data_IF_791319648831
#
_entry.id   IF_791319648831
#
_cell.length_a   1.000
_cell.length_b   1.000
_cell.length_c   1.000
_cell.angle_alpha   90.00
_cell.angle_beta   90.00
_cell.angle_gamma   90.00
#
_symmetry.space_group_name_H-M   'P 1'
#
loop_
_entity.id
_entity.type
_entity.pdbx_description
1 polymer ?
#
# COMPACT_ATOMS: atom_id res chain seq x y z
N UNK A 1 -5.09 9.31 6.01
CA UNK A 1 -6.10 7.88 5.23
C UNK A 1 -7.32 7.69 6.35
N UNK A 2 -8.49 7.98 5.37
CA UNK A 2 -9.75 8.18 5.72
C UNK A 2 -10.81 7.24 5.61
N UNK A 3 -12.10 7.01 5.81
CA UNK A 3 -13.12 5.95 5.46
C UNK A 3 -12.42 4.20 5.07
N UNK A 4 -11.68 4.17 5.87
CA UNK A 4 -10.66 2.24 5.86
C UNK A 4 -11.91 1.79 6.16
N UNK A 5 -12.46 0.55 5.46
CA UNK A 5 -12.61 -0.28 6.09
C UNK A 5 -12.52 -1.35 5.03
N UNK A 6 -12.98 -2.96 5.44
CA UNK A 6 -12.90 -4.13 4.73
C UNK A 6 -14.09 -4.34 4.22
N UNK A 7 -14.71 -4.26 3.07
CA UNK A 7 -15.37 -5.10 1.71
C UNK A 7 -14.98 -6.57 1.82
N UNK A 8 -16.29 -7.40 2.00
CA UNK A 8 -16.21 -8.60 1.71
C UNK A 8 -17.71 -8.60 0.76
N UNK A 9 -17.16 -9.58 -0.41
CA UNK A 9 -18.04 -9.35 -1.89
C UNK A 9 -18.02 -10.76 -1.76
N UNK A 10 -19.17 -11.52 -2.30
CA UNK A 10 -19.06 -12.53 -3.39
C UNK A 10 -18.42 -12.48 -4.77
N UNK A 11 -17.81 -13.26 -4.91
CA UNK A 11 -16.71 -13.56 -6.44
C UNK A 11 -17.53 -14.02 -7.26
N UNK A 12 -17.16 -13.83 -8.32
CA UNK A 12 -18.06 -14.92 -9.50
C UNK A 12 -17.96 -16.56 -9.86
N UNK A 13 -17.35 -17.34 -8.74
CA UNK A 13 -16.81 -18.42 -8.33
C UNK A 13 -17.59 -19.00 -6.91
N UNK A 14 -18.63 -17.79 -6.09
CA UNK A 14 -19.12 -18.05 -5.19
C UNK A 14 -17.80 -18.02 -3.59
N UNK A 15 -16.76 -17.97 -4.40
CA UNK A 15 -15.37 -17.64 -3.18
C UNK A 15 -15.70 -15.92 -2.16
N UNK A 16 -15.72 -16.29 -1.04
CA UNK A 16 -15.54 -14.53 -0.48
C UNK A 16 -14.19 -14.00 -1.10
N UNK A 17 -14.06 -12.59 -1.80
CA UNK A 17 -13.43 -11.61 -2.14
C UNK A 17 -13.55 -10.89 -0.99
N UNK A 18 -12.27 -10.37 -0.22
CA UNK A 18 -12.12 -9.41 0.73
C UNK A 18 -11.18 -8.38 0.05
N UNK A 19 -11.72 -7.23 -0.20
CA UNK A 19 -11.12 -6.11 -0.84
C UNK A 19 -10.98 -4.83 0.82
N UNK A 20 -9.85 -4.57 1.01
CA UNK A 20 -9.78 -3.44 2.01
C UNK A 20 -9.95 -1.82 0.99
N UNK A 21 -10.77 -1.03 1.42
CA UNK A 21 -11.15 0.00 0.87
C UNK A 21 -10.99 1.49 1.75
N UNK A 22 -9.97 2.18 1.23
CA UNK A 22 -9.71 3.71 1.67
C UNK A 22 -9.45 4.98 1.15
N UNK A 23 -9.92 6.16 1.36
CA UNK A 23 -9.09 7.08 0.60
C UNK A 23 -8.04 7.88 1.36
N UNK A 24 -7.67 8.08 0.32
CA UNK A 24 -6.27 9.26 -0.08
C UNK A 24 -6.36 10.38 -0.30
N UNK A 25 -6.21 11.36 -0.10
CA UNK A 25 -5.64 12.48 -1.11
C UNK A 25 -4.28 12.86 -2.34
N UNK A 26 -4.73 13.63 -2.95
CA UNK A 26 -3.45 13.53 -4.18
C UNK A 26 -2.40 13.47 -3.70
N UNK A 27 -1.53 14.38 -2.36
CA UNK A 27 -0.53 13.81 -1.51
C UNK A 27 0.01 13.28 -1.03
N UNK A 28 -0.61 12.05 -0.62
CA UNK A 28 -0.52 10.92 -0.01
C UNK A 28 -0.52 10.28 -0.75
N UNK A 29 -1.58 9.83 -2.29
CA UNK A 29 -1.07 9.22 -3.27
C UNK A 29 0.17 9.55 -3.89
N UNK A 30 0.57 10.56 -3.98
CA UNK A 30 1.69 10.62 -4.71
C UNK A 30 3.02 10.76 -4.20
N UNK A 31 3.36 10.77 -2.31
CA UNK A 31 4.35 10.06 -1.65
C UNK A 31 3.73 8.24 -1.38
N UNK A 32 2.80 7.97 -1.82
CA UNK A 32 2.98 6.51 -1.86
C UNK A 32 3.38 5.58 -3.01
N UNK A 33 2.94 6.04 -4.02
CA UNK A 33 3.96 6.30 -5.54
C UNK A 33 5.12 6.37 -5.23
N UNK A 34 5.48 7.73 -5.08
CA UNK A 34 7.09 7.69 -4.94
C UNK A 34 7.63 6.51 -3.77
N UNK A 35 7.26 6.19 -2.46
CA UNK A 35 7.70 5.30 -1.68
C UNK A 35 7.29 4.05 -2.26
N UNK A 36 6.77 3.29 -2.75
CA UNK A 36 6.59 2.16 -4.12
C UNK A 36 7.54 2.05 -4.97
N UNK A 37 8.09 3.10 -5.73
CA UNK A 37 8.40 3.25 -7.03
C UNK A 37 10.18 2.90 -6.06
N UNK A 38 10.53 3.72 -5.18
CA UNK A 38 11.69 3.67 -4.43
C UNK A 38 11.84 2.68 -3.99
N UNK A 39 10.67 1.13 -3.11
CA UNK A 39 11.71 0.25 -2.74
C UNK A 39 11.52 -0.97 -4.13
N UNK A 40 11.64 -0.39 -5.21
CA UNK A 40 11.66 -1.21 -6.31
C UNK A 40 12.94 -1.27 -6.57
N UNK A 41 13.65 -0.14 -6.56
CA UNK A 41 15.37 0.05 -6.57
C UNK A 41 16.21 -1.21 -5.34
N UNK A 42 15.43 -2.09 -4.83
CA UNK A 42 16.45 -3.43 -4.10
C UNK A 42 16.47 -4.30 -5.31
N UNK A 43 15.79 -4.35 -6.24
CA UNK A 43 15.53 -5.30 -7.25
C UNK A 43 16.74 -4.95 -9.30
N UNK A 44 17.10 -3.64 -9.26
CA UNK A 44 18.00 -3.29 -10.06
C UNK A 44 19.65 -4.03 -9.79
N UNK A 45 19.84 -4.41 -8.64
CA UNK A 45 21.11 -4.79 -8.99
C UNK A 45 21.51 -6.59 -8.44
N UNK A 46 20.16 -7.49 -8.10
CA UNK A 46 19.79 -8.58 -7.66
C UNK A 46 20.15 -10.03 -8.72
N UNK A 47 20.59 -10.76 -8.29
CA UNK A 47 20.40 -12.14 -8.63
C UNK A 47 18.50 -12.40 -8.86
N UNK A 48 17.48 -12.01 -9.44
CA UNK A 48 15.84 -12.37 -9.67
C UNK A 48 16.09 -13.86 -9.00
N UNK A 49 15.39 -14.24 -7.96
CA UNK A 49 14.14 -15.76 -8.40
C UNK A 49 12.96 -15.07 -9.18
N UNK A 50 12.19 -16.26 -10.19
CA UNK A 50 11.14 -15.75 -10.21
C UNK A 50 9.85 -15.06 -8.99
N UNK A 51 10.37 -15.59 -8.10
CA UNK A 51 9.26 -14.66 -6.75
C UNK A 51 9.40 -13.66 -7.09
N UNK A 52 10.81 -12.86 -6.84
CA UNK A 52 11.45 -11.51 -7.10
C UNK A 52 10.58 -10.56 -8.28
N UNK A 53 10.72 -11.48 -9.37
CA UNK A 53 10.24 -10.89 -10.27
C UNK A 53 8.65 -10.55 -10.72
N UNK A 54 7.87 -11.56 -10.03
CA UNK A 54 6.84 -11.47 -9.60
C UNK A 54 6.10 -10.33 -8.57
N UNK A 55 6.89 -10.16 -7.21
CA UNK A 55 7.03 -9.21 -6.68
C UNK A 55 7.46 -7.47 -7.42
N UNK A 56 8.68 -7.59 -8.34
CA UNK A 56 8.76 -6.45 -8.92
C UNK A 56 7.62 -5.77 -9.71
N UNK A 57 7.32 -6.89 -10.39
CA UNK A 57 5.95 -6.41 -11.41
C UNK A 57 4.86 -6.06 -10.36
N UNK A 58 4.29 -6.61 -9.38
CA UNK A 58 3.33 -6.18 -8.66
C UNK A 58 3.38 -4.78 -7.81
N UNK A 59 4.27 -4.41 -7.68
CA UNK A 59 5.01 -3.50 -6.85
C UNK A 59 5.14 -2.16 -7.79
N UNK A 60 5.17 -2.17 -8.87
CA UNK A 60 5.88 -1.40 -10.42
C UNK A 60 3.99 -1.16 -10.38
N UNK A 61 3.52 -2.21 -10.72
CA UNK A 61 1.98 -1.68 -11.32
C UNK A 61 1.19 -0.80 -10.43
N UNK A 62 1.32 -1.34 -9.13
CA UNK A 62 0.92 -0.57 -7.48
C UNK A 62 1.34 1.13 -7.63
N UNK A 63 2.63 1.18 -7.81
CA UNK A 63 3.16 2.46 -8.02
C UNK A 63 2.81 3.66 -9.41
N UNK A 64 1.91 2.54 -10.41
CA UNK A 64 1.86 3.11 -11.36
C UNK A 64 0.42 3.26 -10.95
N UNK A 65 -0.08 2.68 -10.60
CA UNK A 65 -1.81 2.54 -10.56
C UNK A 65 -1.84 4.13 -9.12
N UNK A 66 -1.21 4.41 -8.16
CA UNK A 66 -1.17 5.35 -7.41
C UNK A 66 -0.67 6.62 -8.38
N UNK A 67 0.19 7.00 -8.72
CA UNK A 67 0.46 7.49 -9.41
C UNK A 67 -0.47 8.25 -10.33
N UNK A 68 -1.25 7.35 -10.85
CA UNK A 68 -2.38 7.79 -11.92
C UNK A 68 -3.56 8.38 -11.12
N UNK A 69 -3.59 7.98 -9.82
CA UNK A 69 -4.89 8.37 -8.78
C UNK A 69 -4.71 9.98 -8.38
N UNK A 70 -3.01 9.74 -8.53
CA UNK A 70 -2.34 11.07 -7.54
C UNK A 70 -3.06 12.49 -8.91
N UNK A 71 -2.94 12.14 -10.30
CA UNK A 71 -3.04 13.22 -11.42
C UNK A 71 -4.54 13.80 -11.33
N UNK A 72 -5.12 12.91 -10.62
CA UNK A 72 -6.83 13.61 -10.50
C UNK A 72 -7.27 13.91 -9.16
N UNK A 73 -7.52 15.43 -9.41
CA UNK A 73 -7.89 15.92 -8.01
C UNK A 73 -9.09 15.92 -7.37
N UNK A 74 -8.43 15.51 -6.18
CA UNK A 74 -9.69 15.40 -4.91
C UNK A 74 -8.92 14.02 -4.17
N UNK A 75 -9.88 13.51 -3.20
CA UNK A 75 -9.72 12.53 -2.64
C UNK A 75 -10.13 10.89 -3.68
N UNK A 76 -9.55 9.97 -3.76
CA UNK A 76 -9.49 9.26 -4.60
C UNK A 76 -9.48 7.54 -3.39
N UNK A 77 -10.72 6.90 -3.61
CA UNK A 77 -10.64 5.58 -3.26
C UNK A 77 -9.25 4.31 -3.83
N UNK A 78 -9.02 3.83 -3.34
CA UNK A 78 -7.93 3.06 -3.25
C UNK A 78 -8.83 1.28 -2.48
N UNK A 79 -8.54 0.78 -3.75
CA UNK A 79 -9.34 -0.51 -3.17
C UNK A 79 -8.50 -1.69 -3.95
N UNK A 80 -7.86 -2.70 -2.65
CA UNK A 80 -6.54 -3.60 -2.48
C UNK A 80 -6.92 -5.11 -2.16
N UNK A 81 -7.11 -6.02 -2.80
CA UNK A 81 -6.56 -7.18 -2.40
C UNK A 81 -5.69 -7.23 -1.00
N UNK A 82 -6.13 -8.40 0.11
CA UNK A 82 -5.08 -8.16 1.28
C UNK A 82 -3.41 -8.56 1.02
N UNK A 83 -3.25 -9.36 -0.21
CA UNK A 83 -2.08 -9.62 -1.01
C UNK A 83 -1.06 -8.26 -0.77
N UNK A 84 -2.07 -7.20 -1.80
CA UNK A 84 -1.41 -5.84 -2.65
C UNK A 84 -1.10 -4.56 -1.46
N UNK A 85 -2.69 -4.88 -0.46
CA UNK A 85 -2.43 -4.26 0.84
C UNK A 85 -1.37 -4.75 1.57
N UNK A 86 -0.88 -5.86 2.00
CA UNK A 86 0.71 -6.46 2.43
C UNK A 86 1.55 -5.63 1.65
N UNK A 87 1.65 -5.90 0.43
CA UNK A 87 3.07 -5.16 -0.46
C UNK A 87 2.99 -3.88 -0.30
N UNK A 88 1.67 -3.19 -0.47
CA UNK A 88 2.01 -1.74 -0.44
C UNK A 88 2.48 -1.20 0.91
N UNK A 89 2.11 -1.47 2.07
CA UNK A 89 2.47 -1.47 3.30
C UNK A 89 3.71 -1.64 3.76
N UNK A 90 4.50 -3.00 3.52
CA UNK A 90 5.84 -3.11 3.23
C UNK A 90 6.73 -2.01 2.62
N UNK A 91 6.34 -1.56 1.60
CA UNK A 91 6.64 -0.73 0.45
C UNK A 91 7.27 0.48 1.28
N UNK A 92 5.91 0.99 2.02
CA UNK A 92 6.04 1.93 2.89
C UNK A 92 6.94 1.57 3.63
N UNK A 93 6.68 1.19 4.53
CA UNK A 93 7.55 0.37 5.80
C UNK A 93 9.10 0.49 5.49
N UNK A 94 9.52 -0.24 4.22
CA UNK A 94 11.11 0.13 3.93
C UNK A 94 11.34 1.41 3.78
N UNK A 95 10.15 2.13 2.96
CA UNK A 95 10.81 3.09 2.59
C UNK A 95 11.42 4.00 3.42
N UNK A 96 10.02 3.99 4.93
CA UNK A 96 10.73 5.21 6.15
C UNK A 96 11.83 4.22 7.02
N UNK A 97 12.23 3.08 6.98
CA UNK A 97 12.94 2.35 7.89
C UNK A 97 14.63 2.99 6.97
N UNK A 98 14.99 2.62 5.77
CA UNK A 98 15.74 3.10 5.22
C UNK A 98 16.04 4.71 5.10
N UNK A 99 14.99 5.54 5.38
CA UNK A 99 15.72 6.84 5.21
C UNK A 99 15.51 7.03 6.80
N UNK A 100 15.28 6.38 7.95
CA UNK A 100 15.31 6.84 9.17
C UNK A 100 16.66 6.49 9.72
N UNK A 101 17.17 5.62 8.99
CA UNK A 101 18.58 5.37 9.24
C UNK A 101 19.74 5.43 8.12
N UNK A 102 19.45 5.80 7.25
CA UNK A 102 20.43 7.18 6.35
C UNK A 102 20.81 8.12 7.44
N UNK A 103 21.98 8.72 7.02
CA UNK A 103 22.92 9.40 7.51
C UNK A 103 22.56 10.84 6.57
N UNK A 104 22.25 10.47 5.70
CA UNK A 104 21.59 11.92 4.45
C UNK A 104 20.20 10.97 4.01
N UNK A 105 19.51 12.13 3.90
CA UNK A 105 17.95 12.01 3.46
C UNK A 105 17.88 13.18 1.97
N UNK A 106 17.67 12.00 0.86
CA UNK A 106 17.34 13.00 -0.48
C UNK A 106 16.25 14.67 -0.30
N UNK A 107 16.63 15.19 -1.21
CA UNK A 107 15.14 15.99 -0.78
C UNK A 107 14.03 15.86 -1.19
N UNK A 108 14.03 15.15 -2.72
CA UNK A 108 12.90 14.47 -3.00
C UNK A 108 12.33 13.70 -2.18
N UNK A 109 13.05 12.93 -1.04
CA UNK A 109 12.41 11.82 -0.10
C UNK A 109 11.95 12.41 0.89
N UNK A 110 12.11 13.66 1.34
CA UNK A 110 11.41 14.65 2.82
C UNK A 110 10.12 14.50 2.89
N UNK A 111 9.81 14.97 1.99
CA UNK A 111 7.93 15.45 1.80
C UNK A 111 7.10 14.10 1.37
N UNK A 112 7.34 13.55 0.84
CA UNK A 112 7.14 11.69 0.81
C UNK A 112 6.93 11.14 2.10
N UNK A 113 8.48 11.00 2.68
CA UNK A 113 8.98 10.76 4.30
C UNK A 113 7.57 10.77 5.37
N UNK A 114 7.16 11.72 5.00
CA UNK A 114 6.62 13.08 5.97
C UNK A 114 5.17 12.60 5.76
N UNK A 115 4.86 12.27 5.13
CA UNK A 115 3.34 11.92 4.22
C UNK A 115 3.10 10.45 4.25
N UNK A 116 3.89 9.46 4.12
CA UNK A 116 3.85 7.79 4.62
C UNK A 116 4.02 7.49 5.96
N UNK A 117 4.51 8.14 6.72
CA UNK A 117 4.98 8.28 7.78
C UNK A 117 3.63 8.21 8.39
N UNK A 118 2.35 9.15 8.12
CA UNK A 118 1.46 8.83 8.44
C UNK A 118 0.39 8.16 8.56
N UNK A 119 0.67 7.20 7.08
CA UNK A 119 -0.45 6.07 7.04
C UNK A 119 0.37 4.95 7.53
N UNK A 120 1.23 5.18 7.65
CA UNK A 120 2.16 3.57 8.24
C UNK A 120 1.53 2.92 9.29
N UNK A 121 1.29 3.20 10.44
CA UNK A 121 0.06 2.72 11.45
C UNK A 121 -1.13 2.35 10.79
N UNK A 122 -2.03 3.28 10.39
CA UNK A 122 -3.96 2.85 9.91
C UNK A 122 -2.85 1.38 8.61
N UNK A 123 -2.15 1.82 7.67
CA UNK A 123 -1.95 0.54 6.85
C UNK A 123 -1.82 -1.03 7.71
N UNK A 124 -1.10 -0.81 8.97
CA UNK A 124 -0.61 -2.06 10.01
C UNK A 124 -2.03 -2.46 10.26
N UNK A 125 -2.89 -1.56 11.08
CA UNK A 125 -4.15 -1.74 11.39
C UNK A 125 -5.24 -2.15 10.56
N UNK A 126 -5.60 -1.95 9.15
CA UNK A 126 -5.85 -2.66 7.84
C UNK A 126 -5.33 -3.96 7.20
N UNK A 127 -4.38 -3.89 7.13
CA UNK A 127 -3.71 -5.26 6.92
C UNK A 127 -3.89 -6.41 7.88
N UNK A 128 -4.13 -5.83 9.42
CA UNK A 128 -4.57 -7.23 10.35
C UNK A 128 -5.84 -7.36 9.97
N UNK A 129 -6.69 -6.25 10.06
CA UNK A 129 -8.29 -6.57 9.55
C UNK A 129 -8.58 -7.37 8.15
N UNK A 130 -7.92 -7.16 7.23
CA UNK A 130 -7.80 -7.90 5.91
C UNK A 130 -7.84 -9.13 6.18
N UNK A 131 -6.31 -9.66 6.77
CA UNK A 131 -5.94 -10.62 6.88
C UNK A 131 -7.02 -11.36 7.78
N UNK A 132 -7.72 -11.39 8.91
CA UNK A 132 -8.68 -11.60 9.87
C UNK A 132 -9.86 -11.66 8.78
N UNK A 133 -10.69 -10.86 8.00
CA UNK A 133 -11.33 -10.80 6.93
C UNK A 133 -10.95 -12.35 6.44
N UNK A 134 -10.43 -12.55 5.57
CA UNK A 134 -9.79 -13.62 4.75
C UNK A 134 -9.58 -14.63 5.42
N UNK A 135 -9.26 -15.52 6.68
CA UNK A 135 -9.23 -16.18 7.50
C UNK A 135 -10.66 -16.49 7.89
N UNK A 136 -12.00 -15.11 8.09
CA UNK A 136 -12.90 -16.22 9.28
C UNK A 136 -14.23 -15.95 8.28
N UNK A 137 -13.69 -14.99 6.96
CA UNK A 137 -15.26 -14.61 6.43
C UNK A 137 -16.15 -13.46 6.89
N UNK A 138 -15.68 -12.74 8.09
CA UNK A 138 -16.42 -11.61 8.83
C UNK A 138 -14.91 -10.84 9.07
N UNK A 139 -16.00 -9.37 8.45
CA UNK A 139 -15.29 -8.16 8.63
C UNK A 139 -15.31 -7.64 10.21
N UNK A 140 -14.15 -7.02 10.72
CA UNK A 140 -14.00 -6.26 11.93
C UNK A 140 -15.46 -5.50 12.32
N UNK A 141 -15.80 -5.53 13.37
CA UNK A 141 -16.89 -4.90 14.05
C UNK A 141 -16.30 -3.34 14.11
N UNK A 142 -17.23 -2.05 12.76
CA UNK A 142 -16.69 -1.20 12.95
C UNK A 142 -16.91 0.11 14.47
N UNK A 143 -15.85 0.25 15.40
CA UNK A 143 -15.75 1.31 16.61
C UNK A 143 -16.61 2.80 15.59
N UNK A 144 -17.57 3.08 16.20
CA UNK A 144 -18.32 4.07 15.87
C UNK A 144 -17.27 5.24 16.82
#
# INVERSE_FOLDING_TARGET
MIHAHIDISQGLDGEPLVLACFDLGEEQLAASAHAVAAATANYRNAELSVDDVIELRELTALGDELGDLALRPGMRTVVLRPARLTAYRDAVALFIETRDTAEWVREEDREPLARVRALLYPLEELCGDALRAALTGQAAPRLR
#
